data_IF_066988351959
#
_entry.id   IF_066988351959
#
_cell.length_a   1.000
_cell.length_b   1.000
_cell.length_c   1.000
_cell.angle_alpha   90.00
_cell.angle_beta   90.00
_cell.angle_gamma   90.00
#
_symmetry.space_group_name_H-M   'P 1'
#
loop_
_entity.id
_entity.type
_entity.pdbx_description
1 polymer ?
#
# COMPACT_ATOMS: atom_id res chain seq x y z
N UNK A 1 -3.41 -24.15 -39.57
CA UNK A 1 -3.84 -24.32 -37.88
C UNK A 1 -3.02 -24.08 -36.69
N UNK A 2 -1.72 -24.45 -37.15
CA UNK A 2 -0.84 -24.01 -35.54
C UNK A 2 -0.64 -22.80 -35.83
N UNK A 3 -0.67 -21.78 -36.96
CA UNK A 3 -0.41 -20.03 -36.80
C UNK A 3 -1.73 -19.47 -36.12
N UNK A 4 -3.11 -19.86 -35.85
CA UNK A 4 -4.53 -19.22 -34.97
C UNK A 4 -3.75 -20.24 -34.07
N UNK A 5 -3.16 -21.36 -33.41
CA UNK A 5 -3.09 -21.48 -32.38
C UNK A 5 -2.39 -20.78 -31.36
N UNK A 6 -0.92 -20.38 -32.07
CA UNK A 6 -0.27 -19.30 -31.69
C UNK A 6 -0.63 -18.48 -31.62
N UNK A 7 -1.33 -17.03 -32.09
CA UNK A 7 -2.27 -16.32 -32.04
C UNK A 7 -3.57 -16.41 -30.43
N UNK A 8 -3.92 -17.55 -30.81
CA UNK A 8 -4.70 -17.57 -29.08
C UNK A 8 -3.76 -17.88 -27.88
N UNK A 9 -2.54 -18.79 -28.15
CA UNK A 9 -2.08 -18.71 -26.60
C UNK A 9 -1.23 -17.80 -26.51
N UNK A 10 -1.15 -16.23 -27.21
CA UNK A 10 -0.14 -15.45 -26.87
C UNK A 10 -1.53 -14.41 -26.08
N UNK A 11 -2.42 -14.12 -27.25
CA UNK A 11 -3.84 -13.84 -26.06
C UNK A 11 -4.25 -14.00 -24.61
N UNK A 12 -3.96 -15.22 -24.46
CA UNK A 12 -4.14 -15.54 -23.09
C UNK A 12 -3.11 -15.75 -22.65
N UNK A 13 -1.91 -15.47 -22.61
CA UNK A 13 -0.48 -15.05 -22.07
C UNK A 13 -0.95 -13.24 -21.56
N UNK A 14 -1.31 -12.61 -22.55
CA UNK A 14 -1.43 -11.05 -22.42
C UNK A 14 -1.81 -10.84 -21.32
N UNK A 15 -3.57 -11.60 -21.38
CA UNK A 15 -4.56 -11.51 -20.73
C UNK A 15 -4.18 -11.56 -18.63
N UNK A 16 -3.00 -12.69 -18.92
CA UNK A 16 -2.79 -13.10 -17.63
C UNK A 16 -2.00 -12.12 -17.02
N UNK A 17 -0.88 -11.41 -17.70
CA UNK A 17 0.26 -10.54 -17.92
C UNK A 17 -0.62 -9.23 -16.75
N UNK A 18 -1.79 -9.19 -16.72
CA UNK A 18 -2.43 -7.79 -16.52
C UNK A 18 -2.85 -8.01 -14.82
N UNK A 19 -2.92 -9.16 -14.17
CA UNK A 19 -3.10 -9.59 -12.92
C UNK A 19 -1.77 -9.61 -11.66
N UNK A 20 -0.73 -9.04 -12.39
CA UNK A 20 0.28 -8.85 -11.82
C UNK A 20 -0.13 -8.29 -10.31
N UNK A 21 0.10 -8.72 -9.47
CA UNK A 21 0.34 -8.01 -7.98
C UNK A 21 0.81 -7.32 -8.22
N UNK A 22 0.72 -5.41 -7.84
CA UNK A 22 1.88 -4.47 -7.72
C UNK A 22 3.05 -4.74 -6.96
N UNK A 23 3.89 -5.36 -7.51
CA UNK A 23 5.24 -5.45 -6.49
C UNK A 23 5.89 -4.13 -6.47
N UNK A 24 5.37 -3.63 -5.49
CA UNK A 24 5.85 -2.15 -5.34
C UNK A 24 7.41 -2.23 -5.29
N UNK A 25 8.21 -1.10 -5.98
CA UNK A 25 9.34 -0.97 -5.63
C UNK A 25 9.94 -1.58 -4.19
N UNK A 26 11.20 -2.73 -4.92
CA UNK A 26 12.00 -2.97 -3.74
C UNK A 26 13.12 -1.98 -3.22
N UNK A 27 12.36 -1.79 -2.41
CA UNK A 27 12.75 -0.45 -1.71
C UNK A 27 13.98 -1.14 -1.14
N UNK A 28 15.22 -0.12 -1.37
CA UNK A 28 16.55 0.02 -1.39
C UNK A 28 16.45 0.62 0.01
N UNK A 29 17.01 0.11 1.47
CA UNK A 29 16.82 0.20 2.86
C UNK A 29 17.29 1.61 3.04
N UNK A 30 16.39 2.61 2.42
CA UNK A 30 16.95 3.89 2.74
C UNK A 30 16.11 3.92 4.49
N UNK A 31 17.57 4.98 5.46
CA UNK A 31 17.90 5.20 6.58
C UNK A 31 16.20 5.47 6.83
N UNK A 32 15.80 5.16 7.60
CA UNK A 32 14.45 6.41 8.45
C UNK A 32 14.81 7.64 8.86
N UNK A 33 14.51 8.70 8.64
CA UNK A 33 14.57 9.63 9.73
C UNK A 33 13.99 9.38 11.24
N UNK A 34 14.71 9.85 12.15
CA UNK A 34 13.93 9.31 13.72
C UNK A 34 12.65 10.15 13.67
N UNK A 35 11.62 9.66 14.28
CA UNK A 35 10.69 9.58 14.05
C UNK A 35 9.70 9.08 12.84
N UNK A 36 10.50 8.66 12.11
CA UNK A 36 9.33 8.12 10.70
C UNK A 36 8.50 7.27 11.73
N UNK A 37 7.41 6.66 10.64
CA UNK A 37 6.39 5.79 11.03
C UNK A 37 5.73 5.42 9.94
N UNK A 38 5.60 3.83 10.05
CA UNK A 38 5.17 2.73 8.75
C UNK A 38 4.63 1.72 9.50
N UNK A 39 3.42 1.71 8.95
CA UNK A 39 2.30 1.35 9.32
C UNK A 39 1.21 0.61 8.11
N UNK A 40 0.78 -0.92 7.94
CA UNK A 40 0.12 -0.77 7.14
C UNK A 40 -1.38 -1.19 7.95
N UNK A 41 -2.07 -0.32 6.60
CA UNK A 41 -3.77 -0.30 7.30
C UNK A 41 -4.76 -1.48 7.09
N UNK A 42 -5.65 -1.62 7.29
CA UNK A 42 -6.56 -3.05 7.51
C UNK A 42 -6.83 -3.23 5.81
N UNK A 43 -6.47 -2.35 5.45
CA UNK A 43 -6.81 -2.58 3.62
C UNK A 43 -5.63 -3.31 2.90
N UNK A 44 -4.88 -2.89 3.68
CA UNK A 44 -3.34 -3.74 3.31
C UNK A 44 -2.42 -2.64 2.60
N UNK A 45 -2.89 -1.50 2.76
CA UNK A 45 -1.49 -0.48 1.98
C UNK A 45 -0.57 -0.63 2.91
N UNK A 46 0.42 0.09 2.41
CA UNK A 46 1.64 0.96 3.34
C UNK A 46 1.41 2.25 3.71
N UNK A 47 1.35 2.76 4.65
CA UNK A 47 1.31 4.22 4.91
C UNK A 47 2.08 4.60 5.43
N UNK A 48 3.10 5.45 5.26
CA UNK A 48 4.19 6.32 5.75
C UNK A 48 4.30 8.01 6.20
N UNK A 49 4.67 8.15 7.29
CA UNK A 49 5.22 9.39 7.62
C UNK A 49 6.09 9.57 7.74
N UNK A 50 6.83 10.91 7.51
CA UNK A 50 8.53 11.37 7.46
C UNK A 50 8.35 11.44 9.18
N UNK A 51 7.66 11.68 10.13
CA UNK A 51 7.59 12.36 11.45
C UNK A 51 6.28 12.09 11.65
N UNK A 52 6.33 11.53 13.46
CA UNK A 52 5.08 11.82 14.16
C UNK A 52 3.86 12.85 13.44
N UNK A 53 3.00 12.35 13.60
CA UNK A 53 2.09 13.12 13.43
C UNK A 53 1.78 14.79 13.99
N UNK A 54 1.59 15.94 13.23
CA UNK A 54 1.36 17.15 14.31
C UNK A 54 -0.37 17.30 14.55
N UNK A 55 -1.06 17.35 13.68
CA UNK A 55 -2.39 17.28 13.65
C UNK A 55 -3.18 16.36 12.44
N UNK A 56 -4.19 15.73 13.34
CA UNK A 56 -4.87 14.20 13.41
C UNK A 56 -5.86 14.83 12.91
N UNK A 57 -6.79 14.06 11.42
CA UNK A 57 -8.06 14.04 11.16
C UNK A 57 -8.43 12.62 11.36
N UNK A 58 -9.62 12.72 12.21
CA UNK A 58 -10.76 11.36 12.06
C UNK A 58 -12.08 11.72 11.59
N UNK A 59 -12.09 11.03 10.68
CA UNK A 59 -13.51 11.03 10.02
C UNK A 59 -14.49 9.78 10.95
N UNK A 60 -13.73 9.27 12.05
CA UNK A 60 -14.77 7.79 13.06
C UNK A 60 -14.78 8.50 14.11
N UNK A 61 -15.98 8.68 14.27
CA UNK A 61 -16.45 8.91 16.10
C UNK A 61 -15.54 7.98 17.25
N UNK A 62 -15.62 6.72 16.87
CA UNK A 62 -14.41 5.76 17.93
C UNK A 62 -13.55 6.26 17.68
N UNK A 63 -12.96 6.15 16.64
CA UNK A 63 -11.58 6.53 16.34
C UNK A 63 -10.99 7.75 17.22
N UNK A 64 -11.53 8.83 17.03
CA UNK A 64 -11.68 9.90 17.43
C UNK A 64 -11.46 10.12 19.30
N UNK A 65 -12.19 9.34 20.18
CA UNK A 65 -12.52 8.72 21.50
C UNK A 65 -11.26 7.95 21.69
N UNK A 66 -10.54 6.99 20.63
CA UNK A 66 -9.26 6.46 20.90
C UNK A 66 -8.09 7.23 21.31
N UNK A 67 -8.00 8.48 20.51
CA UNK A 67 -7.05 9.44 20.02
C UNK A 67 -6.87 10.30 20.65
N UNK A 68 -8.23 10.60 21.40
CA UNK A 68 -8.30 11.65 22.78
C UNK A 68 -7.70 10.66 23.99
N UNK A 69 -8.26 9.52 23.94
CA UNK A 69 -7.64 8.64 25.07
C UNK A 69 -6.61 8.33 25.23
N UNK A 70 -5.59 8.15 24.10
CA UNK A 70 -4.22 7.88 24.03
C UNK A 70 -3.08 9.17 24.26
N UNK A 71 -3.97 10.35 24.44
CA UNK A 71 -3.20 11.41 25.02
C UNK A 71 -2.40 12.11 24.05
N UNK A 72 -3.09 12.54 22.87
CA UNK A 72 -2.61 12.95 21.79
C UNK A 72 -1.69 14.83 22.00
N UNK A 73 -0.21 14.73 22.42
CA UNK A 73 -0.14 15.86 22.94
C UNK A 73 1.31 15.60 21.88
#
# INVERSE_FOLDING_TARGET
MARNLVAAFLAVAALLAGCSPDAGPKSRAARLPAGAVVVRDDAGRTVRLAMHARRVVSLVPSVTEAIVAMGSS
#
